data_IF_584527245038
#
_entry.id   IF_584527245038
#
_cell.length_a   1.000
_cell.length_b   1.000
_cell.length_c   1.000
_cell.angle_alpha   90.00
_cell.angle_beta   90.00
_cell.angle_gamma   90.00
#
_symmetry.space_group_name_H-M   'P 1'
#
loop_
_entity.id
_entity.type
_entity.pdbx_description
1 polymer ?
#
# COMPACT_ATOMS: atom_id res chain seq x y z
N UNK A 1 -30.08 -8.11 19.92
CA UNK A 1 -29.01 -6.57 19.36
C UNK A 1 -29.07 -5.34 19.56
N UNK A 2 -30.34 -4.57 19.42
CA UNK A 2 -30.23 -3.14 19.81
C UNK A 2 -30.60 -3.31 21.66
N UNK A 3 -31.53 -3.78 22.21
CA UNK A 3 -31.03 -4.00 23.47
C UNK A 3 -30.07 -4.42 24.35
N UNK A 4 -29.34 -5.04 23.88
CA UNK A 4 -27.96 -5.37 24.19
C UNK A 4 -26.80 -4.42 24.14
N UNK A 5 -26.83 -3.54 22.85
CA UNK A 5 -26.11 -2.39 22.52
C UNK A 5 -26.42 -1.40 23.73
N UNK A 6 -27.70 -1.22 24.07
CA UNK A 6 -27.79 0.33 24.97
C UNK A 6 -27.44 -0.16 26.27
N UNK A 7 -26.88 -1.46 26.91
CA UNK A 7 -26.71 -1.73 27.99
C UNK A 7 -24.65 -1.57 28.36
N UNK A 8 -24.27 -1.04 26.83
CA UNK A 8 -23.27 -0.60 26.77
C UNK A 8 -22.57 0.80 26.37
N UNK A 9 -22.33 1.71 27.02
CA UNK A 9 -22.40 3.23 26.80
C UNK A 9 -21.38 3.80 25.53
N UNK A 10 -19.71 2.48 25.83
CA UNK A 10 -18.84 2.88 25.18
C UNK A 10 -19.76 2.78 23.51
N UNK A 11 -19.46 1.62 22.84
CA UNK A 11 -20.59 0.67 21.70
C UNK A 11 -21.46 1.34 21.21
N UNK A 12 -21.94 2.22 22.25
CA UNK A 12 -23.58 2.82 22.01
C UNK A 12 -23.25 4.23 20.97
N UNK A 13 -22.63 5.03 21.99
CA UNK A 13 -21.69 6.35 21.53
C UNK A 13 -21.10 6.11 20.37
N UNK A 14 -20.07 4.58 20.28
CA UNK A 14 -19.70 4.74 18.97
C UNK A 14 -20.45 4.34 17.56
N UNK A 15 -21.50 3.76 17.45
CA UNK A 15 -22.66 3.55 17.00
C UNK A 15 -23.64 4.91 16.70
N UNK A 16 -23.76 5.97 17.08
CA UNK A 16 -24.97 6.45 17.12
C UNK A 16 -24.40 7.71 16.84
N UNK A 17 -22.85 8.30 17.30
CA UNK A 17 -22.03 9.30 16.83
C UNK A 17 -20.85 8.91 15.85
N UNK A 18 -20.63 7.97 15.45
CA UNK A 18 -19.54 8.04 14.41
C UNK A 18 -20.00 6.93 13.41
N UNK A 19 -20.83 5.83 13.38
CA UNK A 19 -21.18 4.75 12.28
C UNK A 19 -22.42 4.85 11.66
N UNK A 20 -23.34 5.42 12.47
CA UNK A 20 -24.64 5.73 11.94
C UNK A 20 -24.71 6.88 11.48
N UNK A 21 -24.00 7.80 11.57
CA UNK A 21 -23.93 8.89 10.53
C UNK A 21 -23.04 9.35 9.63
N UNK A 22 -22.06 8.43 9.59
CA UNK A 22 -21.57 7.94 8.18
C UNK A 22 -22.01 7.18 6.93
N UNK A 23 -22.85 6.28 7.34
CA UNK A 23 -23.60 5.84 6.45
C UNK A 23 -24.11 6.47 5.42
N UNK A 24 -25.08 7.66 5.64
CA UNK A 24 -25.43 8.95 4.40
C UNK A 24 -24.22 9.50 3.65
N UNK A 25 -23.07 9.72 4.39
CA UNK A 25 -21.53 9.79 3.79
C UNK A 25 -21.48 8.86 2.89
N UNK A 26 -20.85 7.66 3.21
CA UNK A 26 -20.43 6.58 2.23
C UNK A 26 -21.77 6.06 1.64
N UNK A 27 -22.79 6.34 1.39
CA UNK A 27 -23.71 6.36 0.85
C UNK A 27 -23.90 7.71 -0.82
N UNK A 28 -23.53 8.98 -0.22
CA UNK A 28 -23.15 9.43 -1.26
C UNK A 28 -21.90 9.87 -2.21
N UNK A 29 -20.92 9.41 -1.45
CA UNK A 29 -19.47 9.02 -1.57
C UNK A 29 -19.70 7.74 -3.26
N UNK A 30 -20.66 6.97 -2.77
CA UNK A 30 -20.78 5.51 -3.73
C UNK A 30 -21.46 5.95 -4.96
N UNK A 31 -22.58 6.59 -4.55
CA UNK A 31 -23.60 6.98 -5.36
C UNK A 31 -22.97 7.93 -6.28
N UNK A 32 -21.84 8.71 -5.76
CA UNK A 32 -21.07 9.87 -6.38
C UNK A 32 -20.17 8.90 -7.54
N UNK A 33 -19.37 7.64 -7.22
CA UNK A 33 -18.79 7.53 -8.19
C UNK A 33 -17.22 8.57 -8.70
N UNK A 34 -16.57 7.89 -9.08
CA UNK A 34 -15.19 8.62 -9.68
C UNK A 34 -15.30 8.74 -11.58
N UNK A 35 -14.59 9.70 -11.64
CA UNK A 35 -14.99 9.75 -13.24
C UNK A 35 -13.59 9.40 -13.50
N UNK A 36 -13.54 8.66 -14.41
CA UNK A 36 -11.88 7.93 -15.20
C UNK A 36 -11.80 8.10 -16.72
N UNK A 37 -10.52 8.78 -17.12
CA UNK A 37 -10.84 8.55 -18.70
C UNK A 37 -10.45 6.98 -19.03
N UNK A 38 -10.64 6.27 -19.92
CA UNK A 38 -10.82 4.84 -20.30
C UNK A 38 -9.40 4.88 -21.18
N UNK A 39 -9.13 6.17 -22.44
CA UNK A 39 -8.60 6.05 -23.54
C UNK A 39 -7.01 6.48 -22.31
N UNK A 40 -6.90 7.32 -21.40
CA UNK A 40 -5.66 7.20 -20.71
C UNK A 40 -4.99 6.15 -20.12
N UNK A 41 -6.18 5.19 -19.77
CA UNK A 41 -5.82 4.05 -19.39
C UNK A 41 -5.52 2.59 -20.02
N UNK A 42 -6.44 2.99 -21.35
CA UNK A 42 -5.42 2.25 -22.13
C UNK A 42 -4.20 2.24 -22.57
N UNK A 43 -3.87 3.39 -23.19
CA UNK A 43 -2.56 3.96 -23.26
C UNK A 43 -1.25 3.68 -22.41
N UNK A 44 -2.16 4.03 -21.03
CA UNK A 44 -0.67 3.27 -20.29
C UNK A 44 -1.27 1.57 -20.07
N UNK A 45 -1.84 0.95 -20.33
CA UNK A 45 -2.10 -0.62 -20.53
C UNK A 45 -0.90 -1.17 -21.81
N UNK A 46 -0.37 -0.09 -22.88
CA UNK A 46 -0.06 -0.53 -23.60
C UNK A 46 1.79 -0.29 -23.20
N UNK A 47 1.73 1.31 -22.48
CA UNK A 47 3.48 1.08 -21.45
C UNK A 47 3.61 0.32 -20.92
N UNK A 48 2.32 -0.40 -19.88
CA UNK A 48 3.01 -1.39 -18.80
C UNK A 48 3.33 -2.72 -19.80
N UNK A 49 2.40 -3.12 -20.73
CA UNK A 49 2.47 -4.48 -21.46
C UNK A 49 3.89 -4.02 -22.48
N UNK A 50 4.17 -3.33 -22.63
CA UNK A 50 5.91 -3.29 -23.49
C UNK A 50 7.22 -3.34 -22.13
N UNK A 51 6.65 -2.73 -21.02
CA UNK A 51 7.78 -2.85 -20.32
C UNK A 51 7.74 -4.27 -19.23
N UNK A 52 6.60 -4.80 -18.87
CA UNK A 52 6.79 -6.13 -18.80
C UNK A 52 7.37 -6.93 -19.28
N UNK A 53 7.43 -7.27 -21.17
CA UNK A 53 7.78 -7.79 -21.96
C UNK A 53 9.18 -7.47 -22.17
N UNK A 54 9.74 -6.39 -21.45
CA UNK A 54 11.66 -6.44 -21.16
C UNK A 54 11.57 -6.68 -20.20
N UNK A 55 11.19 -6.80 -18.78
CA UNK A 55 11.31 -7.35 -17.58
C UNK A 55 11.21 -8.71 -17.91
N UNK A 56 10.84 -9.24 -18.67
CA UNK A 56 10.54 -10.98 -18.66
C UNK A 56 11.72 -10.87 -19.14
N UNK A 57 12.22 -10.96 -20.50
CA UNK A 57 13.23 -10.97 -21.59
C UNK A 57 14.42 -11.10 -20.28
N UNK A 58 14.47 -10.04 -19.03
CA UNK A 58 15.79 -9.80 -18.33
C UNK A 58 15.75 -10.55 -17.17
N UNK A 59 14.37 -10.68 -17.18
CA UNK A 59 14.37 -12.21 -16.64
C UNK A 59 14.72 -13.81 -16.77
N UNK A 60 14.24 -13.64 -17.99
CA UNK A 60 15.31 -14.99 -18.81
C UNK A 60 16.71 -15.07 -19.01
N UNK A 61 16.98 -13.83 -19.21
CA UNK A 61 18.56 -13.80 -19.35
C UNK A 61 19.20 -14.11 -18.38
N UNK A 62 19.04 -13.47 -16.80
CA UNK A 62 19.29 -13.70 -15.57
C UNK A 62 18.98 -15.10 -14.79
N UNK A 63 18.27 -15.60 -15.22
CA UNK A 63 18.01 -17.00 -14.79
C UNK A 63 18.59 -18.00 -15.91
N UNK A 64 19.17 -18.17 -16.92
CA UNK A 64 19.41 -18.48 -18.31
C UNK A 64 18.48 -19.64 -18.59
N UNK A 65 17.25 -19.36 -18.48
CA UNK A 65 15.54 -20.14 -19.25
C UNK A 65 14.72 -19.13 -19.03
N UNK A 66 14.04 -19.94 -19.74
CA UNK A 66 12.66 -19.57 -19.75
C UNK A 66 11.67 -19.77 -18.91
N UNK A 67 10.88 -19.38 -18.27
CA UNK A 67 9.75 -19.67 -16.62
C UNK A 67 8.70 -18.11 -16.50
N UNK A 68 7.69 -18.48 -15.75
CA UNK A 68 7.18 -18.01 -15.74
C UNK A 68 6.85 -17.10 -14.50
N UNK A 69 7.40 -15.42 -14.52
CA UNK A 69 7.66 -14.66 -13.31
C UNK A 69 6.33 -14.40 -12.84
N UNK A 70 4.78 -15.19 -12.90
CA UNK A 70 3.53 -15.41 -12.89
C UNK A 70 3.16 -16.22 -11.45
N UNK A 71 4.50 -17.00 -11.64
CA UNK A 71 4.21 -18.55 -10.93
C UNK A 71 5.44 -18.55 -9.69
N UNK A 72 4.68 -18.61 -8.69
CA UNK A 72 5.78 -18.54 -7.53
C UNK A 72 6.10 -19.64 -7.19
N UNK A 73 5.27 -21.36 -7.79
CA UNK A 73 6.31 -22.17 -7.38
C UNK A 73 7.96 -22.64 -9.09
N UNK A 74 7.36 -21.96 -10.00
CA UNK A 74 8.29 -22.01 -10.43
C UNK A 74 9.67 -20.71 -10.09
N UNK A 75 9.34 -19.91 -9.90
CA UNK A 75 10.51 -18.68 -9.19
C UNK A 75 10.93 -19.47 -7.73
N UNK A 76 10.36 -20.28 -6.99
CA UNK A 76 11.29 -20.75 -6.03
C UNK A 76 12.24 -21.50 -6.30
N UNK A 77 11.45 -22.68 -7.32
CA UNK A 77 12.82 -23.58 -8.41
C UNK A 77 14.04 -22.53 -8.57
N UNK A 78 13.57 -21.59 -9.19
CA UNK A 78 14.55 -21.31 -9.96
C UNK A 78 15.87 -20.51 -8.97
N UNK A 79 15.30 -19.64 -7.73
CA UNK A 79 15.65 -19.18 -6.95
C UNK A 79 16.93 -19.52 -6.30
N UNK A 80 16.26 -20.83 -5.42
CA UNK A 80 16.30 -21.40 -4.42
C UNK A 80 17.11 -22.88 -5.08
N UNK A 81 16.46 -23.51 -6.29
CA UNK A 81 17.07 -24.84 -6.40
C UNK A 81 18.40 -24.88 -7.52
N UNK A 82 18.20 -23.73 -8.36
CA UNK A 82 18.97 -23.58 -9.22
C UNK A 82 20.19 -22.60 -9.27
N UNK A 83 19.74 -21.36 -8.60
CA UNK A 83 20.55 -20.26 -8.33
C UNK A 83 21.25 -20.16 -6.94
N UNK A 84 20.61 -21.51 -5.91
CA UNK A 84 21.19 -22.11 -4.97
C UNK A 84 21.49 -20.93 -3.93
N UNK A 85 20.39 -19.82 -3.77
CA UNK A 85 20.03 -18.68 -2.86
C UNK A 85 19.38 -19.67 -1.45
N UNK A 86 19.71 -18.99 -0.59
CA UNK A 86 18.88 -19.66 0.97
C UNK A 86 18.25 -19.05 0.73
N UNK A 87 17.37 -19.64 1.50
CA UNK A 87 15.56 -19.12 1.73
C UNK A 87 16.14 -18.77 3.25
N UNK A 88 15.61 -17.34 3.25
CA UNK A 88 15.36 -16.01 4.41
C UNK A 88 14.49 -16.64 5.00
N UNK A 89 12.70 -16.54 4.82
CA UNK A 89 11.62 -17.18 5.75
C UNK A 89 11.08 -18.64 4.70
N UNK A 90 10.23 -19.20 5.44
CA UNK A 90 9.60 -20.34 5.12
C UNK A 90 7.42 -19.79 5.13
N UNK A 91 6.91 -20.44 4.08
CA UNK A 91 5.32 -20.26 4.60
C UNK A 91 5.62 -20.89 5.63
N UNK A 92 4.10 -21.04 5.86
CA UNK A 92 3.35 -22.33 7.26
C UNK A 92 3.02 -23.63 6.66
N UNK A 93 3.52 -23.73 4.76
CA UNK A 93 3.77 -25.47 4.22
C UNK A 93 4.94 -25.42 4.16
N UNK A 94 5.88 -24.93 4.81
CA UNK A 94 7.33 -24.97 4.62
C UNK A 94 7.78 -25.39 3.50
N UNK A 95 7.37 -24.54 2.08
CA UNK A 95 7.85 -23.73 0.99
C UNK A 95 8.81 -23.06 1.26
N UNK A 96 9.56 -22.26 0.61
CA UNK A 96 10.68 -21.06 0.67
C UNK A 96 9.85 -19.80 0.02
N UNK A 97 9.88 -19.32 1.25
CA UNK A 97 8.74 -17.56 0.74
C UNK A 97 9.30 -16.96 -0.24
N UNK A 98 8.68 -16.87 -1.57
CA UNK A 98 8.99 -15.43 -1.85
C UNK A 98 8.15 -14.29 -2.07
N UNK A 99 7.73 -13.83 -0.39
CA UNK A 99 7.42 -12.63 -0.42
C UNK A 99 7.87 -11.63 -0.87
N UNK A 100 7.14 -10.40 -1.01
CA UNK A 100 7.79 -9.40 -1.18
C UNK A 100 8.97 -9.12 -0.42
N UNK A 101 8.57 -9.12 1.15
CA UNK A 101 9.66 -8.78 1.63
C UNK A 101 11.09 -9.13 1.65
N UNK A 102 10.58 -10.69 1.58
CA UNK A 102 11.92 -11.75 1.02
C UNK A 102 12.57 -11.37 -0.27
N UNK A 103 11.77 -11.32 -1.29
CA UNK A 103 12.55 -10.70 -2.51
C UNK A 103 13.39 -9.47 -1.89
N UNK A 104 12.60 -8.50 -1.49
CA UNK A 104 13.55 -6.77 -1.09
C UNK A 104 15.27 -6.91 -0.65
N UNK A 105 14.75 -8.22 0.73
CA UNK A 105 16.24 -8.76 1.21
C UNK A 105 16.69 -9.10 0.19
N UNK A 106 16.38 -9.98 -0.28
CA UNK A 106 17.20 -10.81 -1.39
C UNK A 106 18.24 -10.06 -2.70
N UNK A 107 17.44 -8.83 -3.09
CA UNK A 107 17.05 -8.14 -4.38
C UNK A 107 18.60 -6.79 -3.79
N UNK A 108 18.78 -6.70 -2.62
CA UNK A 108 20.16 -6.41 -2.19
C UNK A 108 21.51 -6.90 -2.92
N UNK A 109 21.96 -8.57 -2.73
CA UNK A 109 22.83 -8.92 -2.96
C UNK A 109 22.53 -9.61 -4.27
N UNK A 110 21.34 -9.83 -4.65
CA UNK A 110 20.96 -10.51 -6.67
C UNK A 110 20.38 -9.75 -7.42
N UNK A 111 20.40 -9.62 -8.75
CA UNK A 111 19.79 -8.75 -9.36
C UNK A 111 18.76 -9.58 -9.90
N UNK A 112 17.93 -10.86 -9.91
CA UNK A 112 17.19 -11.30 -10.12
C UNK A 112 15.88 -11.04 -9.28
N UNK A 113 16.16 -11.33 -8.05
CA UNK A 113 14.98 -10.72 -7.29
C UNK A 113 14.43 -8.90 -7.20
N UNK A 114 15.48 -8.34 -7.79
CA UNK A 114 15.07 -7.08 -8.27
C UNK A 114 14.18 -6.98 -9.20
N UNK A 115 14.33 -7.63 -11.00
CA UNK A 115 13.47 -7.73 -11.58
C UNK A 115 12.28 -8.43 -11.43
N UNK A 116 12.17 -9.44 -10.78
CA UNK A 116 11.10 -9.85 -9.99
C UNK A 116 10.24 -8.66 -9.34
N UNK A 117 10.62 -8.22 -8.34
CA UNK A 117 9.58 -7.05 -8.00
C UNK A 117 9.49 -5.86 -8.49
N UNK A 118 10.33 -5.39 -9.82
CA UNK A 118 9.51 -4.59 -10.72
C UNK A 118 8.41 -5.14 -11.41
N UNK A 119 8.61 -5.95 -12.07
CA UNK A 119 7.38 -7.17 -13.03
C UNK A 119 6.57 -7.28 -11.93
N UNK A 120 6.35 -7.62 -10.90
CA UNK A 120 5.19 -8.27 -9.97
C UNK A 120 4.31 -6.49 -9.65
N UNK A 121 5.30 -5.47 -9.43
CA UNK A 121 4.75 -4.14 -8.78
C UNK A 121 3.98 -3.60 -10.39
N UNK A 122 4.48 -3.66 -12.02
CA UNK A 122 3.53 -3.26 -12.99
C UNK A 122 2.38 -4.58 -13.19
N UNK A 123 2.60 -5.97 -13.29
CA UNK A 123 1.41 -6.85 -13.88
C UNK A 123 0.60 -6.38 -12.63
N UNK A 124 0.60 -6.60 -11.73
CA UNK A 124 -0.38 -6.03 -10.36
C UNK A 124 -1.35 -5.07 -10.67
N UNK A 125 -0.24 -3.57 -10.99
CA UNK A 125 -0.95 -2.69 -11.78
C UNK A 125 -1.55 -2.54 -12.92
N UNK A 126 -1.39 -3.27 -13.90
CA UNK A 126 -1.87 -3.81 -15.00
C UNK A 126 -3.19 -4.28 -14.93
N UNK A 127 -3.04 -5.66 -14.35
CA UNK A 127 -4.08 -6.89 -13.76
C UNK A 127 -5.37 -6.11 -13.09
N UNK A 128 -4.91 -5.32 -12.17
CA UNK A 128 -5.90 -4.88 -11.33
C UNK A 128 -6.63 -3.46 -11.55
N UNK A 129 -6.13 -2.83 -12.24
CA UNK A 129 -6.40 -1.08 -12.32
C UNK A 129 -6.35 -1.15 -13.92
N UNK A 130 -5.41 -0.78 -14.97
CA UNK A 130 -5.54 -0.31 -16.49
C UNK A 130 -6.36 -1.38 -16.93
N UNK A 131 -6.55 -2.65 -16.87
CA UNK A 131 -7.61 -3.49 -17.58
C UNK A 131 -8.63 -3.31 -16.74
N UNK A 132 -8.84 -3.32 -15.49
CA UNK A 132 -9.95 -3.99 -14.99
C UNK A 132 -11.53 -2.86 -14.96
N UNK A 133 -10.49 -1.35 -14.39
CA UNK A 133 -11.17 -0.12 -14.23
C UNK A 133 -11.93 0.27 -15.31
N UNK A 134 -11.83 0.31 -17.08
CA UNK A 134 -12.76 0.38 -17.71
C UNK A 134 -13.44 -0.34 -18.01
N UNK A 135 -13.83 -1.50 -16.97
CA UNK A 135 -14.62 -2.49 -18.23
C UNK A 135 -15.58 -1.86 -16.63
N UNK A 136 -15.67 -0.96 -15.66
CA UNK A 136 -16.36 -0.85 -14.10
C UNK A 136 -16.65 0.35 -14.53
N UNK A 137 -16.56 0.94 -15.50
CA UNK A 137 -17.71 2.20 -15.90
C UNK A 137 -18.89 2.15 -15.92
N UNK A 138 -19.64 2.76 -15.07
CA UNK A 138 -21.23 2.67 -14.95
C UNK A 138 -21.64 3.45 -16.03
N UNK A 139 -22.90 2.92 -16.87
CA UNK A 139 -22.75 3.32 -18.17
C UNK A 139 -24.04 4.57 -18.48
N UNK A 140 -24.83 4.58 -17.44
CA UNK A 140 -25.64 5.70 -16.74
C UNK A 140 -24.69 6.76 -16.38
N UNK A 141 -24.24 6.62 -15.45
CA UNK A 141 -23.56 7.85 -15.00
C UNK A 141 -21.94 8.13 -15.66
N UNK A 142 -21.62 7.37 -16.49
CA UNK A 142 -19.85 7.33 -17.07
C UNK A 142 -18.93 7.07 -15.68
N UNK A 143 -18.85 6.94 -14.54
CA UNK A 143 -18.07 6.67 -13.39
C UNK A 143 -17.94 5.56 -13.00
N UNK A 144 -16.91 5.27 -12.47
CA UNK A 144 -17.01 4.06 -11.34
C UNK A 144 -17.51 4.65 -10.34
N UNK A 145 -18.39 3.28 -9.81
CA UNK A 145 -18.51 3.05 -8.18
C UNK A 145 -17.67 2.38 -7.35
N UNK A 146 -17.00 2.86 -6.08
CA UNK A 146 -16.47 1.64 -5.48
C UNK A 146 -17.80 1.32 -4.10
N UNK A 147 -17.68 0.34 -3.56
CA UNK A 147 -18.37 0.20 -2.09
C UNK A 147 -17.54 -0.05 -0.88
N UNK A 148 -17.49 0.86 -0.02
CA UNK A 148 -16.93 0.67 1.73
C UNK A 148 -17.62 0.00 2.36
N UNK A 149 -16.67 -1.28 2.53
CA UNK A 149 -17.50 -2.36 3.70
C UNK A 149 -16.73 -1.73 5.29
N UNK A 150 -17.78 -1.29 5.42
CA UNK A 150 -17.72 -0.67 7.49
C UNK A 150 -17.35 -1.69 8.23
N UNK A 151 -18.20 -2.97 8.25
CA UNK A 151 -17.88 -3.94 9.26
C UNK A 151 -17.31 -5.30 9.25
N UNK A 152 -16.29 -5.08 8.21
CA UNK A 152 -15.35 -6.10 7.62
C UNK A 152 -14.16 -6.24 8.55
N UNK A 153 -13.55 -5.13 8.35
CA UNK A 153 -12.36 -5.41 9.45
C UNK A 153 -12.67 -5.73 11.00
N UNK A 154 -11.34 -6.13 11.15
CA UNK A 154 -11.13 -6.31 13.25
C UNK A 154 -10.94 -4.06 13.68
N UNK A 155 -10.45 -4.08 12.65
CA UNK A 155 -9.44 -2.44 13.63
C UNK A 155 -10.52 -1.27 13.19
N UNK A 156 -11.57 -1.64 12.83
CA UNK A 156 -12.69 -0.65 12.09
C UNK A 156 -12.18 0.25 11.42
N UNK A 157 -11.19 -0.08 10.27
CA UNK A 157 -10.82 0.43 9.10
C UNK A 157 -11.93 0.15 8.31
N UNK A 158 -12.25 0.88 6.71
CA UNK A 158 -13.09 0.75 5.63
C UNK A 158 -11.83 -0.65 5.03
N UNK A 159 -12.91 -1.35 4.23
CA UNK A 159 -12.49 -2.53 3.09
C UNK A 159 -12.92 -1.99 1.76
N UNK A 160 -12.58 -1.46 0.88
CA UNK A 160 -12.35 -1.12 -0.47
C UNK A 160 -12.00 -1.85 -1.63
N UNK A 161 -13.00 -3.14 -2.09
CA UNK A 161 -12.40 -4.71 -2.92
C UNK A 161 -12.01 -3.72 -3.94
N UNK A 162 -12.21 -2.80 -4.41
CA UNK A 162 -11.82 -2.49 -5.78
C UNK A 162 -10.78 -1.06 -6.31
N UNK A 163 -11.19 -0.13 -5.58
CA UNK A 163 -9.85 1.46 -5.53
C UNK A 163 -9.73 1.40 -4.50
N UNK A 164 -8.51 0.81 -4.09
CA UNK A 164 -7.59 0.62 -2.84
C UNK A 164 -6.79 1.87 -3.52
N UNK A 165 -6.82 3.55 -2.67
CA UNK A 165 -5.77 4.07 -2.98
C UNK A 165 -4.64 3.40 -2.57
N UNK A 166 -4.29 2.52 -1.75
CA UNK A 166 -2.82 2.58 -1.40
C UNK A 166 -2.23 2.01 -2.23
N UNK A 167 -2.21 1.68 -3.37
CA UNK A 167 -1.61 0.99 -4.87
C UNK A 167 -1.46 1.69 -6.03
N UNK A 168 -1.99 3.02 -5.85
CA UNK A 168 -1.72 4.26 -6.77
C UNK A 168 -0.52 4.82 -6.63
N UNK A 169 -0.15 4.65 -5.09
CA UNK A 169 1.42 5.71 -4.79
C UNK A 169 2.78 4.98 -5.28
N UNK A 170 2.32 3.69 -5.73
CA UNK A 170 3.76 2.90 -6.05
C UNK A 170 4.56 2.87 -7.46
N UNK A 171 3.97 3.65 -8.52
CA UNK A 171 4.32 3.65 -9.48
C UNK A 171 4.89 5.06 -10.27
N UNK A 172 5.58 5.64 -10.04
CA UNK A 172 6.95 6.51 -10.61
C UNK A 172 6.05 8.25 -10.41
N UNK A 173 7.06 9.03 -10.31
CA UNK A 173 6.41 10.76 -10.71
C UNK A 173 5.28 11.01 -12.10
N UNK A 174 5.36 10.18 -12.45
CA UNK A 174 4.80 9.86 -14.02
C UNK A 174 3.18 9.72 -13.66
N UNK A 175 2.70 8.78 -12.72
CA UNK A 175 1.33 8.82 -12.32
C UNK A 175 0.48 10.27 -11.27
N UNK A 176 1.28 10.55 -10.74
CA UNK A 176 1.09 11.92 -9.83
C UNK A 176 0.59 12.61 -10.98
N UNK A 177 0.94 13.08 -11.89
CA UNK A 177 0.01 13.49 -13.49
C UNK A 177 -1.18 12.36 -13.73
N UNK A 178 -1.61 11.61 -13.79
CA UNK A 178 -2.84 11.13 -13.80
C UNK A 178 -3.99 11.45 -12.57
N UNK A 179 -3.64 11.60 -11.76
CA UNK A 179 -4.72 12.30 -10.66
C UNK A 179 -5.68 13.40 -11.25
N UNK A 180 -4.86 14.50 -12.21
CA UNK A 180 -5.79 15.32 -12.64
C UNK A 180 -6.13 14.40 -13.77
N UNK A 181 -6.11 13.20 -14.18
CA UNK A 181 -7.46 12.90 -15.43
C UNK A 181 -8.66 12.21 -14.75
N UNK A 182 -8.94 11.86 -13.46
CA UNK A 182 -10.62 11.57 -13.12
C UNK A 182 -10.96 12.42 -12.25
N UNK A 183 -10.65 13.63 -12.77
CA UNK A 183 -11.71 15.28 -12.43
C UNK A 183 -12.69 15.15 -13.82
N UNK A 184 -13.76 15.71 -13.34
CA UNK A 184 -14.64 16.16 -14.73
C UNK A 184 -13.97 18.20 -14.93
N UNK A 185 -14.60 18.28 -15.69
CA UNK A 185 -13.20 20.00 -16.65
C UNK A 185 -13.40 20.28 -15.66
N UNK A 186 -14.81 20.68 -15.01
CA UNK A 186 -14.95 22.11 -14.09
C UNK A 186 -14.83 21.95 -12.41
N UNK A 187 -13.79 20.50 -12.24
CA UNK A 187 -13.33 20.32 -10.93
C UNK A 187 -12.00 20.06 -10.76
N UNK A 188 -11.95 20.30 -9.35
CA UNK A 188 -10.40 19.84 -8.86
C UNK A 188 -10.19 18.70 -7.86
N UNK A 189 -9.39 17.86 -8.04
CA UNK A 189 -9.62 16.78 -6.98
C UNK A 189 -8.17 17.29 -5.50
N UNK A 190 -9.21 16.95 -4.69
CA UNK A 190 -8.68 17.59 -3.33
C UNK A 190 -8.15 16.50 -2.85
N UNK A 191 -6.95 16.43 -2.21
CA UNK A 191 -6.02 15.16 -1.75
C UNK A 191 -5.88 15.38 -0.23
N UNK A 192 -6.25 14.82 1.00
CA UNK A 192 -5.81 15.01 2.46
C UNK A 192 -5.64 13.78 2.92
N UNK A 193 -4.40 13.97 2.88
CA UNK A 193 -3.54 12.63 4.28
C UNK A 193 -2.73 13.70 5.42
N UNK A 194 -3.71 12.61 6.14
CA UNK A 194 -2.73 12.85 7.59
C UNK A 194 -1.46 12.41 8.06
N UNK A 195 -0.30 13.29 8.33
CA UNK A 195 0.97 13.00 8.28
C UNK A 195 1.13 12.59 9.41
N UNK A 196 1.56 11.30 9.39
CA UNK A 196 1.99 10.67 10.31
C UNK A 196 0.84 10.37 11.54
N UNK A 197 -0.28 9.48 10.61
CA UNK A 197 -1.09 10.10 12.09
C UNK A 197 -1.21 8.98 12.78
N UNK A 198 -0.78 7.31 12.64
CA UNK A 198 -0.27 6.41 13.59
C UNK A 198 0.28 6.77 14.64
N UNK A 199 1.53 7.25 14.62
CA UNK A 199 2.54 7.65 15.29
C UNK A 199 2.07 9.23 16.06
N UNK A 200 0.98 9.76 15.72
CA UNK A 200 0.25 10.68 16.28
C UNK A 200 -0.52 10.45 17.37
N UNK A 201 -1.12 9.05 16.87
CA UNK A 201 -2.19 8.33 17.98
C UNK A 201 -1.48 7.85 18.92
N UNK A 202 0.18 6.93 18.65
CA UNK A 202 1.03 6.54 19.49
C UNK A 202 0.79 7.63 20.53
N UNK A 203 1.64 8.91 20.20
CA UNK A 203 2.35 9.70 21.27
C UNK A 203 1.34 9.98 22.39
N UNK A 204 0.02 9.99 21.27
CA UNK A 204 -1.12 10.53 22.87
C UNK A 204 -1.81 9.51 23.25
N UNK A 205 -1.54 8.54 23.14
CA UNK A 205 -1.90 7.13 24.16
C UNK A 205 -0.69 6.85 25.30
N UNK A 206 0.14 6.66 24.30
CA UNK A 206 1.74 6.74 25.35
C UNK A 206 1.59 7.12 26.70
N UNK A 207 1.12 9.21 26.02
CA UNK A 207 1.80 10.03 27.04
C UNK A 207 2.82 10.25 26.80
N UNK A 208 4.03 10.05 26.21
CA UNK A 208 5.41 9.67 25.84
C UNK A 208 5.67 11.31 25.57
N UNK A 209 6.42 11.83 26.77
CA UNK A 209 6.96 13.29 26.64
C UNK A 209 8.27 13.85 25.58
N UNK A 210 8.83 12.65 25.19
CA UNK A 210 10.00 12.80 23.99
C UNK A 210 8.74 13.07 22.05
N UNK A 211 8.20 11.88 22.40
CA UNK A 211 7.27 11.92 21.52
C UNK A 211 6.34 12.94 21.04
N UNK A 212 5.58 13.79 22.32
CA UNK A 212 4.72 14.29 22.41
C UNK A 212 5.91 16.14 22.09
N UNK A 213 6.82 16.37 22.31
CA UNK A 213 7.52 17.33 22.24
C UNK A 213 8.30 17.39 20.77
N UNK A 214 8.00 15.93 20.17
CA UNK A 214 8.93 15.73 18.59
C UNK A 214 7.57 16.38 17.86
N UNK A 215 6.41 16.03 17.69
CA UNK A 215 5.59 16.52 17.18
C UNK A 215 5.11 18.21 17.48
N UNK A 216 5.09 18.55 18.90
CA UNK A 216 5.02 19.64 18.90
C UNK A 216 5.65 20.55 18.22
N UNK A 217 6.99 20.41 18.19
CA UNK A 217 8.08 20.69 17.79
C UNK A 217 8.59 20.68 16.02
N UNK A 218 7.76 19.89 15.45
CA UNK A 218 7.84 19.70 13.81
C UNK A 218 8.54 18.57 13.19
N UNK A 219 9.83 18.02 14.49
CA UNK A 219 11.10 17.49 14.20
C UNK A 219 10.62 16.31 13.19
N UNK A 220 11.20 15.57 12.68
CA UNK A 220 11.17 14.21 12.31
C UNK A 220 11.31 13.41 13.64
N UNK A 221 10.38 12.55 13.49
CA UNK A 221 10.00 11.55 14.78
C UNK A 221 11.28 10.21 14.38
N UNK A 222 11.01 9.95 13.16
CA UNK A 222 12.20 8.70 12.66
C UNK A 222 13.63 8.91 13.19
N UNK A 223 13.87 10.50 12.86
CA UNK A 223 15.53 10.87 13.07
C UNK A 223 15.39 10.74 14.60
N UNK A 224 14.60 11.22 15.06
CA UNK A 224 14.12 11.30 17.01
C UNK A 224 14.44 10.43 17.61
N UNK A 225 13.90 9.28 17.10
CA UNK A 225 13.53 7.84 17.77
C UNK A 225 15.44 7.52 17.19
N UNK A 226 15.38 7.47 16.16
CA UNK A 226 17.35 6.94 15.97
C UNK A 226 18.48 7.26 17.07
N UNK A 227 17.85 8.78 16.83
CA UNK A 227 18.98 9.65 17.85
C UNK A 227 18.86 9.08 19.24
N UNK A 228 17.71 8.65 19.64
CA UNK A 228 17.39 7.92 21.02
C UNK A 228 18.42 6.80 21.18
N UNK A 229 17.98 5.91 20.31
CA UNK A 229 18.56 4.47 20.34
C UNK A 229 19.73 4.34 19.82
N UNK A 230 19.89 5.15 19.34
CA UNK A 230 21.46 5.23 18.87
C UNK A 230 22.34 5.69 19.54
N UNK A 231 21.87 7.03 20.55
CA UNK A 231 22.56 7.48 21.21
C UNK A 231 23.66 8.58 20.76
N UNK A 232 22.82 9.26 19.56
CA UNK A 232 23.29 10.30 18.75
C UNK A 232 22.65 11.34 18.48
N UNK A 233 23.42 12.37 18.33
CA UNK A 233 22.55 14.02 17.65
C UNK A 233 21.79 13.48 17.07
N UNK A 234 20.62 14.43 16.91
CA UNK A 234 19.87 14.45 15.37
C UNK A 234 20.01 14.38 14.48
N UNK A 235 21.32 15.69 13.85
CA UNK A 235 21.86 15.88 13.14
C UNK A 235 22.97 14.78 12.24
N UNK A 236 23.15 13.84 13.09
CA UNK A 236 24.12 12.81 12.75
C UNK A 236 23.37 11.82 12.49
N UNK A 237 22.34 11.76 12.20
CA UNK A 237 21.08 10.40 12.03
C UNK A 237 21.73 10.31 10.54
N UNK A 238 22.39 8.81 10.58
CA UNK A 238 22.41 8.83 8.77
C UNK A 238 20.83 8.08 8.25
N UNK A 239 20.33 8.29 6.91
CA UNK A 239 19.33 7.59 6.27
C UNK A 239 18.73 6.22 6.48
N UNK A 240 19.85 5.78 6.56
CA UNK A 240 20.01 4.43 6.67
C UNK A 240 19.26 3.94 8.62
N UNK A 241 19.93 4.75 9.28
CA UNK A 241 19.41 4.58 10.73
C UNK A 241 18.09 5.18 10.76
N UNK A 242 17.47 5.95 10.17
CA UNK A 242 16.19 6.74 10.08
C UNK A 242 14.84 5.77 9.57
N UNK A 243 15.50 4.97 8.85
CA UNK A 243 15.22 3.74 8.00
C UNK A 243 14.46 2.58 8.60
N UNK A 244 15.62 2.04 9.65
CA UNK A 244 15.63 1.13 10.73
C UNK A 244 14.87 1.80 11.85
N UNK A 245 14.66 3.01 12.31
CA UNK A 245 13.70 3.92 13.56
C UNK A 245 12.55 3.31 12.72
N UNK A 246 12.04 3.54 11.74
CA UNK A 246 11.11 3.97 11.33
C UNK A 246 10.44 2.05 11.30
N UNK A 247 11.02 1.24 10.98
CA UNK A 247 10.63 -0.51 11.34
C UNK A 247 10.39 -0.76 12.65
N UNK A 248 11.53 -0.11 13.45
CA UNK A 248 11.21 -0.01 14.62
C UNK A 248 10.15 0.96 15.48
N UNK A 249 9.74 1.83 15.01
CA UNK A 249 8.27 2.21 15.66
C UNK A 249 6.92 1.55 14.86
N UNK A 250 7.05 0.95 13.76
CA UNK A 250 5.68 0.40 13.12
C UNK A 250 5.95 -1.01 13.97
N UNK A 251 7.01 -1.72 14.05
CA UNK A 251 6.95 -2.67 15.16
C UNK A 251 6.66 -2.44 16.60
N UNK A 252 6.74 -1.31 17.14
CA UNK A 252 6.43 -1.26 18.52
C UNK A 252 4.90 -0.93 18.43
N UNK A 253 4.29 -0.83 17.92
CA UNK A 253 2.86 -0.53 17.48
C UNK A 253 2.13 -1.43 17.58
N UNK A 254 3.08 -2.61 16.89
CA UNK A 254 1.84 -3.61 16.37
C UNK A 254 2.35 -5.20 17.17
N UNK A 255 3.08 -5.30 18.22
CA UNK A 255 3.87 -6.01 18.83
C UNK A 255 2.85 -6.00 20.33
#
# INVERSE_FOLDING_TARGET
MWPDLQKHKGPLNVFENIEMPLVPVLSRIERNGVKIDPKVLHNHSEELTLRLAELEKKAHEIAGEEFNLSSTKQLQTILFEKQGIKPLKKTPGGAPSTSEEVLEELALDYPLPKVILEYRGLAKLKSTYTDKLPLMINPKTGRVHTSYHQAVTATGRYRQPILTCKTFRCVTKKVAVSARRYCAEDYVIVSADYSQIELRIMAHLSRDKGLLTAFAEGKDIHRATAAEVFGLPLETVTSEQRRSAKAINFGLIYA
#
